data_IF_877023420306
#
_entry.id   IF_877023420306
#
_cell.length_a   1.000
_cell.length_b   1.000
_cell.length_c   1.000
_cell.angle_alpha   90.00
_cell.angle_beta   90.00
_cell.angle_gamma   90.00
#
_symmetry.space_group_name_H-M   'P 1'
#
loop_
_entity.id
_entity.type
_entity.pdbx_description
1 polymer ?
#
# COMPACT_ATOMS: atom_id res chain seq x y z
N UNK A 1 9.11 10.23 32.45
CA UNK A 1 8.67 10.08 30.96
C UNK A 1 9.95 10.98 30.13
N UNK A 2 10.48 10.49 29.13
CA UNK A 2 11.42 11.09 28.22
C UNK A 2 10.91 12.49 28.10
N UNK A 3 11.83 13.38 28.39
CA UNK A 3 11.78 14.87 28.01
C UNK A 3 11.96 15.08 26.77
N UNK A 4 12.50 13.86 26.22
CA UNK A 4 13.03 14.24 24.50
C UNK A 4 11.80 14.48 23.40
N UNK A 5 11.87 15.58 22.96
CA UNK A 5 10.90 16.21 22.05
C UNK A 5 10.56 15.09 20.50
N UNK A 6 9.38 14.82 20.39
CA UNK A 6 9.40 13.64 19.76
C UNK A 6 9.84 13.43 18.16
N UNK A 7 10.17 15.15 17.87
CA UNK A 7 11.14 15.46 16.75
C UNK A 7 12.81 14.81 16.38
N UNK A 8 12.86 14.61 17.71
CA UNK A 8 14.53 14.26 17.78
C UNK A 8 14.79 12.50 17.34
N UNK A 9 13.52 12.00 17.57
CA UNK A 9 13.55 10.18 17.39
C UNK A 9 12.41 9.79 15.89
N UNK A 10 11.76 10.67 15.13
CA UNK A 10 11.21 10.80 14.14
C UNK A 10 12.17 10.02 12.74
N UNK A 11 11.88 9.64 12.33
CA UNK A 11 12.69 9.06 11.05
C UNK A 11 12.04 10.45 10.25
N UNK A 12 13.19 10.69 8.76
CA UNK A 12 12.71 12.06 8.15
C UNK A 12 14.03 11.73 7.25
N UNK A 13 13.04 12.07 5.62
CA UNK A 13 13.99 12.76 4.49
C UNK A 13 14.64 14.19 4.60
N UNK A 14 15.98 13.77 3.91
CA UNK A 14 16.82 15.17 4.16
C UNK A 14 16.66 15.87 3.02
N UNK A 15 16.82 16.88 3.04
CA UNK A 15 17.06 18.07 1.80
C UNK A 15 17.92 16.94 0.45
N UNK A 16 18.85 16.50 0.95
CA UNK A 16 19.58 15.87 -0.05
C UNK A 16 18.88 14.05 -0.31
N UNK A 17 17.90 13.80 0.00
CA UNK A 17 17.04 13.23 -0.30
C UNK A 17 17.37 11.58 0.53
N UNK A 18 18.68 11.91 1.28
CA UNK A 18 18.44 10.65 2.14
C UNK A 18 18.14 10.71 3.41
N UNK A 19 17.94 9.54 4.00
CA UNK A 19 17.22 9.24 5.48
C UNK A 19 17.77 9.13 6.58
N UNK A 20 17.09 9.69 7.40
CA UNK A 20 17.64 9.27 8.58
C UNK A 20 16.75 8.46 9.64
N UNK A 21 16.95 7.90 9.81
CA UNK A 21 15.97 6.57 10.46
C UNK A 21 16.59 7.36 11.85
N UNK A 22 15.43 6.69 13.34
CA UNK A 22 15.47 7.17 14.19
C UNK A 22 14.56 6.69 15.20
N UNK A 23 14.57 5.63 16.20
CA UNK A 23 14.34 4.78 16.99
C UNK A 23 14.77 5.31 18.31
N UNK A 24 13.97 5.64 19.20
CA UNK A 24 14.07 5.43 20.90
C UNK A 24 14.15 4.17 21.73
N UNK A 25 15.20 3.57 22.11
CA UNK A 25 14.87 1.96 22.77
C UNK A 25 16.25 2.42 23.93
N UNK A 26 16.32 3.41 24.94
CA UNK A 26 17.51 3.62 25.75
C UNK A 26 17.99 2.19 26.57
N UNK A 27 17.06 1.34 26.63
CA UNK A 27 17.11 -0.03 26.82
C UNK A 27 18.09 -0.95 26.35
N UNK A 28 17.76 -1.11 24.62
CA UNK A 28 17.86 -1.97 24.33
C UNK A 28 19.58 -2.11 23.86
N UNK A 29 20.45 -3.41 23.37
CA UNK A 29 21.36 -3.87 23.25
C UNK A 29 22.03 -3.17 21.80
N UNK A 30 21.05 -3.59 20.94
CA UNK A 30 21.17 -3.78 19.75
C UNK A 30 19.84 -3.17 19.26
N UNK A 31 20.23 -2.16 18.11
CA UNK A 31 19.42 -2.13 17.01
C UNK A 31 19.61 -1.82 16.07
N UNK A 32 19.08 -2.39 14.40
CA UNK A 32 19.14 -2.35 13.52
C UNK A 32 17.78 -1.85 12.89
N UNK A 33 18.11 -0.96 11.55
CA UNK A 33 17.13 -0.71 10.44
C UNK A 33 16.90 -1.48 9.38
N UNK A 34 15.77 -2.29 8.76
CA UNK A 34 15.96 -3.41 7.67
C UNK A 34 15.27 -2.54 6.43
N UNK A 35 15.68 -2.06 5.38
CA UNK A 35 14.98 -1.24 4.26
C UNK A 35 14.79 -2.23 3.14
N UNK A 36 13.70 -2.31 3.12
CA UNK A 36 12.98 -3.09 2.20
C UNK A 36 12.86 -4.68 2.48
N UNK A 37 13.43 -5.67 1.53
CA UNK A 37 13.69 -6.88 2.34
C UNK A 37 14.59 -7.70 3.20
N UNK A 38 14.60 -8.33 4.45
CA UNK A 38 15.08 -8.64 4.92
C UNK A 38 16.49 -9.87 4.69
N UNK A 39 17.25 -9.08 3.56
CA UNK A 39 18.54 -9.73 3.45
C UNK A 39 19.77 -8.99 4.21
N UNK A 40 21.06 -9.71 4.48
CA UNK A 40 22.04 -9.07 4.57
C UNK A 40 22.94 -7.51 4.08
N UNK A 41 22.08 -7.51 2.93
CA UNK A 41 22.37 -6.12 2.55
C UNK A 41 21.86 -4.71 2.72
N UNK A 42 20.69 -5.33 3.28
CA UNK A 42 19.65 -4.10 3.64
C UNK A 42 19.09 -4.14 5.15
N UNK A 43 20.06 -4.63 6.39
CA UNK A 43 20.22 -4.75 7.68
C UNK A 43 21.27 -3.73 8.00
N UNK A 44 20.77 -2.50 8.34
CA UNK A 44 21.73 -1.65 8.63
C UNK A 44 21.50 -0.95 10.13
N UNK A 45 23.25 -1.50 10.93
CA UNK A 45 23.26 -1.54 12.03
C UNK A 45 23.07 0.34 12.70
N UNK A 46 22.49 0.72 13.86
CA UNK A 46 22.08 1.61 14.10
C UNK A 46 23.08 2.47 15.23
N UNK A 47 23.62 3.53 15.42
CA UNK A 47 24.17 4.09 16.30
C UNK A 47 23.31 4.27 17.51
N UNK A 48 23.66 4.26 18.84
CA UNK A 48 23.09 4.86 19.73
C UNK A 48 23.74 6.55 20.17
N UNK A 49 22.90 7.06 21.00
CA UNK A 49 23.59 8.55 21.55
C UNK A 49 23.11 8.39 22.89
N UNK A 50 23.87 9.50 23.85
CA UNK A 50 23.25 9.45 25.23
C UNK A 50 22.04 9.96 25.79
N UNK A 51 21.28 9.60 24.91
CA UNK A 51 19.56 10.10 25.05
C UNK A 51 18.91 8.83 25.01
N UNK A 52 19.67 8.01 23.99
CA UNK A 52 19.18 6.51 23.92
C UNK A 52 18.28 6.39 22.40
N UNK A 53 18.43 6.92 21.42
CA UNK A 53 18.10 7.60 20.52
C UNK A 53 19.09 6.75 19.55
N UNK A 54 19.05 5.26 18.87
CA UNK A 54 19.60 4.92 17.94
C UNK A 54 19.42 5.36 16.70
N UNK A 55 20.44 6.07 15.32
CA UNK A 55 20.30 6.24 14.43
C UNK A 55 20.86 5.68 13.29
N UNK A 56 20.73 5.57 12.50
CA UNK A 56 21.31 5.82 11.08
C UNK A 56 21.03 6.24 9.61
N UNK A 57 21.73 6.79 8.73
CA UNK A 57 21.61 7.64 7.36
C UNK A 57 22.06 6.67 6.24
N UNK A 58 21.29 6.89 5.44
CA UNK A 58 21.13 6.52 4.52
C UNK A 58 22.20 7.87 3.65
N UNK A 59 22.56 6.72 2.16
CA UNK A 59 23.30 7.48 1.21
C UNK A 59 22.16 8.13 0.73
N UNK A 60 22.06 8.81 -0.39
CA UNK A 60 21.28 9.46 -1.23
C UNK A 60 20.48 8.81 -2.34
N UNK A 61 19.63 8.51 -1.83
CA UNK A 61 18.11 8.14 -2.60
C UNK A 61 17.27 8.29 -3.73
N UNK A 62 17.23 7.73 -4.99
CA UNK A 62 16.23 7.57 -5.81
C UNK A 62 14.99 8.44 -4.97
N UNK A 63 14.02 8.89 -5.94
CA UNK A 63 12.38 9.27 -5.81
C UNK A 63 12.16 7.78 -5.86
N UNK A 64 11.76 7.77 -4.84
CA UNK A 64 10.10 5.84 -4.34
C UNK A 64 9.86 6.43 -2.64
N UNK A 65 8.97 5.21 -3.01
CA UNK A 65 8.83 4.70 -1.10
C UNK A 65 9.29 3.38 -1.03
N UNK A 66 9.86 3.70 0.23
CA UNK A 66 10.67 2.58 0.87
C UNK A 66 10.10 2.42 1.96
N UNK A 67 9.68 0.83 2.06
CA UNK A 67 9.19 0.07 3.22
C UNK A 67 10.50 -0.14 4.04
N UNK A 68 10.49 -0.26 5.20
CA UNK A 68 11.54 -0.48 6.67
C UNK A 68 10.68 -0.76 7.85
N UNK A 69 11.53 -1.84 8.74
CA UNK A 69 11.07 -2.07 9.99
C UNK A 69 12.51 -1.88 10.85
N UNK A 70 12.15 -1.84 12.20
CA UNK A 70 13.55 -1.48 13.35
C UNK A 70 13.74 -3.07 13.70
N UNK A 71 15.20 -3.37 14.14
CA UNK A 71 15.39 -4.86 14.29
C UNK A 71 15.58 -4.37 16.04
N UNK A 72 14.92 -4.57 17.23
CA UNK A 72 15.11 -4.24 18.57
C UNK A 72 15.24 -5.09 18.93
N UNK A 73 16.65 -5.69 19.44
CA UNK A 73 16.98 -7.27 20.02
C UNK A 73 16.75 -8.12 19.83
N UNK A 74 16.35 -8.31 18.26
CA UNK A 74 15.66 -9.37 17.93
C UNK A 74 14.51 -9.26 17.61
N UNK A 75 14.02 -8.41 17.95
CA UNK A 75 12.24 -7.72 18.07
C UNK A 75 12.21 -7.05 16.58
N UNK A 76 11.36 -7.73 15.76
CA UNK A 76 10.87 -6.89 14.77
C UNK A 76 9.93 -5.58 15.67
N UNK A 77 10.19 -4.63 14.97
CA UNK A 77 9.25 -3.31 15.30
C UNK A 77 8.74 -2.25 14.30
N UNK A 78 7.73 -1.71 14.52
CA UNK A 78 7.19 -0.81 13.27
C UNK A 78 7.90 0.94 14.25
N UNK A 79 7.92 1.87 12.82
CA UNK A 79 8.07 2.94 13.57
C UNK A 79 6.75 3.88 13.98
N UNK A 80 6.99 3.80 15.36
CA UNK A 80 5.31 4.16 15.81
C UNK A 80 5.84 6.08 15.82
N UNK A 81 6.94 6.97 15.29
CA UNK A 81 6.94 8.06 15.03
C UNK A 81 5.95 8.40 13.43
N UNK A 82 5.80 7.44 12.97
CA UNK A 82 5.00 7.74 11.37
C UNK A 82 3.65 7.39 11.20
N UNK A 83 3.08 8.10 10.39
CA UNK A 83 1.87 7.25 10.14
C UNK A 83 1.81 6.49 8.98
N UNK A 84 2.82 6.20 7.99
CA UNK A 84 2.99 5.88 6.96
C UNK A 84 3.51 4.16 7.63
N UNK A 85 2.39 3.82 8.10
CA UNK A 85 2.68 2.27 7.63
C UNK A 85 2.20 1.12 6.76
N UNK A 86 3.04 -0.03 6.24
CA UNK A 86 2.08 -0.61 4.86
C UNK A 86 1.22 -1.08 5.26
N UNK A 87 -0.21 -1.01 4.70
CA UNK A 87 -1.71 -1.41 5.16
C UNK A 87 -1.60 -2.96 4.18
N UNK A 88 -0.76 -3.73 4.86
CA UNK A 88 -1.34 -5.32 4.81
C UNK A 88 -2.37 -6.02 5.63
N UNK A 89 -2.98 -7.07 5.26
CA UNK A 89 -3.15 -7.86 6.46
C UNK A 89 -2.62 -8.25 7.79
N UNK A 90 -1.67 -8.01 7.93
CA UNK A 90 -0.56 -7.88 8.70
C UNK A 90 0.36 -6.47 9.03
N UNK A 91 0.04 -5.38 9.55
CA UNK A 91 0.74 -4.35 9.76
C UNK A 91 2.51 -4.84 10.71
N UNK A 92 3.40 -4.80 9.89
CA UNK A 92 4.62 -4.80 10.48
C UNK A 92 5.81 -4.66 9.83
N UNK A 93 5.34 -3.45 9.10
CA UNK A 93 6.70 -2.40 8.41
C UNK A 93 6.13 -1.36 8.50
N UNK A 94 6.87 -0.20 8.37
CA UNK A 94 6.24 1.28 8.16
C UNK A 94 7.20 1.65 6.43
N UNK A 95 7.13 2.66 6.47
CA UNK A 95 7.07 3.61 4.90
C UNK A 95 7.15 5.15 4.80
N UNK A 96 8.49 5.44 3.73
CA UNK A 96 8.80 6.35 3.71
C UNK A 96 8.99 6.57 2.30
N UNK A 97 8.18 7.94 1.77
CA UNK A 97 8.19 8.34 0.75
C UNK A 97 9.34 9.59 0.66
N UNK A 98 10.84 9.18 -0.42
CA UNK A 98 11.52 9.77 -0.94
C UNK A 98 10.70 10.65 -2.15
N UNK A 99 11.48 12.23 -2.20
CA UNK A 99 10.77 12.71 -3.07
C UNK A 99 11.24 12.66 -4.79
N UNK A 100 11.01 12.68 -5.72
CA UNK A 100 11.40 12.98 -6.94
C UNK A 100 10.98 11.49 -8.11
N UNK A 101 9.59 11.21 -7.63
CA UNK A 101 9.01 9.76 -8.76
C UNK A 101 7.51 10.01 -8.81
N UNK A 102 7.04 9.91 -9.44
CA UNK A 102 5.11 9.84 -9.96
C UNK A 102 4.84 9.58 -8.82
N UNK A 103 5.48 8.84 -7.06
CA UNK A 103 4.53 8.79 -6.25
C UNK A 103 4.29 9.48 -5.70
N UNK A 104 4.90 10.56 -5.92
CA UNK A 104 4.18 12.09 -5.32
C UNK A 104 3.07 12.85 -5.01
N UNK A 105 3.00 13.05 -4.22
CA UNK A 105 1.79 14.18 -4.83
C UNK A 105 1.74 15.54 -5.19
N UNK A 106 2.14 15.48 -6.30
CA UNK A 106 2.37 17.10 -7.10
C UNK A 106 1.04 17.75 -7.11
N UNK A 107 1.33 19.02 -7.40
CA UNK A 107 0.73 20.24 -7.51
C UNK A 107 -0.14 20.31 -8.66
N UNK A 108 -1.16 19.35 -9.06
CA UNK A 108 -1.77 18.84 -10.51
C UNK A 108 -3.32 18.86 -9.98
N UNK A 109 -4.00 18.91 -10.72
CA UNK A 109 -5.76 18.47 -10.28
C UNK A 109 -5.84 17.14 -10.19
N UNK A 110 -6.29 16.69 -9.31
CA UNK A 110 -6.63 15.65 -8.68
C UNK A 110 -7.97 15.19 -8.62
N UNK A 111 -7.88 13.64 -9.67
CA UNK A 111 -8.64 12.77 -9.26
C UNK A 111 -9.31 12.47 -8.09
N UNK A 112 -10.42 12.10 -8.17
CA UNK A 112 -11.26 11.52 -6.62
C UNK A 112 -11.25 10.11 -6.15
N UNK A 113 -11.35 9.55 -4.66
CA UNK A 113 -11.08 8.54 -4.63
C UNK A 113 -12.39 8.19 -3.61
N UNK A 114 -12.69 6.86 -4.35
CA UNK A 114 -14.54 6.96 -3.76
C UNK A 114 -14.03 5.44 -3.43
N UNK A 115 -14.49 4.97 -1.88
CA UNK A 115 -14.72 3.87 -1.15
C UNK A 115 -16.03 3.70 -0.82
N UNK A 116 -16.27 2.40 -1.71
CA UNK A 116 -17.48 1.54 -2.14
C UNK A 116 -17.65 0.19 -1.16
N UNK A 117 -18.72 0.41 -0.89
CA UNK A 117 -18.80 -0.78 0.07
C UNK A 117 -20.29 -2.10 -0.44
N UNK A 118 -20.66 -2.81 -0.89
CA UNK A 118 -21.07 -3.50 -1.51
C UNK A 118 -21.54 -5.27 -0.87
N UNK A 119 -22.28 -5.85 -1.63
CA UNK A 119 -22.45 -7.04 -0.89
C UNK A 119 -21.91 -8.08 -1.97
N UNK A 120 -20.96 -8.50 -2.18
CA UNK A 120 -20.87 -9.52 -2.68
C UNK A 120 -21.61 -10.71 -3.00
N UNK A 121 -22.41 -11.31 -3.66
CA UNK A 121 -22.87 -12.56 -4.31
C UNK A 121 -22.19 -13.47 -4.26
N UNK A 122 -21.09 -13.45 -5.00
CA UNK A 122 -20.30 -14.42 -5.57
C UNK A 122 -19.64 -14.73 -3.83
N UNK A 123 -19.26 -14.04 -3.11
CA UNK A 123 -18.67 -14.58 -1.82
C UNK A 123 -19.28 -14.58 -0.44
N UNK A 124 -20.71 -14.10 -0.35
CA UNK A 124 -21.73 -14.00 0.60
C UNK A 124 -20.97 -12.99 1.50
N UNK A 125 -20.87 -12.01 1.45
CA UNK A 125 -20.27 -11.50 2.49
C UNK A 125 -20.28 -10.25 1.54
N UNK A 126 -19.76 -8.70 2.65
CA UNK A 126 -19.66 -7.37 2.45
C UNK A 126 -18.03 -7.39 2.15
N UNK A 127 -18.42 -6.46 1.53
CA UNK A 127 -16.93 -6.19 0.21
C UNK A 127 -16.64 -4.50 0.26
N UNK A 128 -15.86 -4.03 0.08
CA UNK A 128 -14.91 -3.26 0.19
C UNK A 128 -13.99 -3.10 -1.32
N UNK A 129 -14.26 -2.16 -1.83
CA UNK A 129 -12.99 -1.44 -2.95
C UNK A 129 -13.26 0.11 -3.64
N UNK A 130 -12.06 0.60 -3.75
CA UNK A 130 -11.56 1.81 -4.49
C UNK A 130 -12.07 2.05 -5.51
N UNK A 131 -12.67 2.89 -5.74
CA UNK A 131 -12.61 3.85 -7.48
C UNK A 131 -12.02 5.13 -7.54
N UNK A 132 -10.56 4.99 -8.25
CA UNK A 132 -10.00 6.23 -8.42
C UNK A 132 -10.82 6.78 -9.74
N UNK A 133 -11.51 7.97 -9.74
CA UNK A 133 -11.97 8.64 -11.11
C UNK A 133 -10.93 9.76 -11.96
N UNK A 134 -10.87 9.82 -12.68
CA UNK A 134 -10.20 11.28 -13.41
C UNK A 134 -10.80 12.92 -12.95
N UNK A 135 -9.49 13.72 -13.21
CA UNK A 135 -10.24 15.03 -12.33
C UNK A 135 -11.46 15.60 -13.64
N UNK A 136 -12.29 16.20 -12.72
CA UNK A 136 -13.61 16.94 -13.46
C UNK A 136 -14.50 15.62 -14.00
N UNK A 137 -14.48 14.08 -13.38
CA UNK A 137 -15.78 12.92 -13.80
C UNK A 137 -16.69 13.75 -13.06
N UNK A 138 -18.11 14.20 -13.73
CA UNK A 138 -19.14 13.73 -13.97
C UNK A 138 -19.80 12.99 -13.82
N UNK A 139 -19.44 11.61 -14.36
CA UNK A 139 -20.36 10.56 -14.83
C UNK A 139 -21.29 11.12 -16.00
N UNK A 140 -20.91 12.74 -16.82
CA UNK A 140 -22.08 13.02 -18.26
C UNK A 140 -21.08 13.25 -18.91
N UNK A 141 -21.24 12.73 -20.51
CA UNK A 141 -20.11 12.50 -22.07
C UNK A 141 -19.88 11.53 -22.35
N UNK A 142 -18.39 11.27 -22.95
CA UNK A 142 -18.07 9.74 -23.81
C UNK A 142 -17.60 8.65 -22.27
N UNK A 143 -18.48 7.32 -22.67
CA UNK A 143 -17.76 6.49 -21.38
C UNK A 143 -16.06 6.73 -21.68
N UNK A 144 -16.31 6.18 -20.42
CA UNK A 144 -14.61 6.33 -19.92
C UNK A 144 -14.15 4.34 -19.91
N UNK A 145 -13.28 4.35 -20.09
CA UNK A 145 -12.46 2.61 -19.65
C UNK A 145 -12.24 2.48 -18.92
N UNK A 146 -12.29 1.13 -18.26
CA UNK A 146 -12.10 1.01 -16.37
C UNK A 146 -10.90 -0.10 -16.49
N UNK A 147 -9.80 0.17 -16.07
CA UNK A 147 -8.65 -0.29 -15.30
C UNK A 147 -9.27 -1.12 -14.08
N UNK A 148 -9.26 -2.35 -14.05
CA UNK A 148 -9.07 -3.27 -12.70
C UNK A 148 -7.78 -3.91 -12.28
N UNK A 149 -7.52 -3.09 -11.44
CA UNK A 149 -6.05 -3.66 -10.71
C UNK A 149 -6.55 -4.25 -9.62
N UNK A 150 -5.56 -5.39 -9.68
CA UNK A 150 -5.28 -6.46 -8.78
C UNK A 150 -3.97 -6.15 -7.52
N UNK A 151 -4.23 -6.27 -6.53
CA UNK A 151 -2.99 -6.07 -5.70
C UNK A 151 -2.85 -7.45 -4.94
N UNK A 152 -1.50 -7.50 -4.76
CA UNK A 152 -0.29 -8.64 -4.13
C UNK A 152 -0.75 -9.32 -3.74
N UNK A 153 -0.49 -10.99 -3.15
CA UNK A 153 -0.91 -11.87 -1.75
C UNK A 153 -0.16 -11.11 -0.82
N UNK A 154 -1.37 -11.04 0.67
CA UNK A 154 -0.99 -10.64 1.28
C UNK A 154 -1.69 -8.92 1.99
N UNK A 155 -1.57 -8.62 0.53
CA UNK A 155 -2.08 -6.81 0.48
C UNK A 155 -3.81 -6.82 0.67
N UNK A 156 -4.20 -5.31 0.50
CA UNK A 156 -5.36 -5.27 0.11
C UNK A 156 -5.60 -4.14 -0.41
N UNK A 157 -6.87 -4.08 -1.02
CA UNK A 157 -7.45 -2.76 -1.78
C UNK A 157 -6.61 -1.36 -1.43
N UNK A 158 -6.14 -1.14 -0.06
CA UNK A 158 -5.70 0.07 0.68
C UNK A 158 -4.08 -0.23 0.29
N UNK A 159 -3.70 -0.77 0.16
CA UNK A 159 -1.88 -1.26 -0.34
C UNK A 159 -2.25 -0.85 -1.43
N UNK A 160 -2.97 -1.11 -2.66
CA UNK A 160 -2.68 -0.19 -4.10
C UNK A 160 -2.99 1.83 -3.94
N UNK A 161 -3.49 1.96 -2.53
CA UNK A 161 -3.76 3.22 -2.37
C UNK A 161 -2.51 3.87 -1.68
N UNK A 162 -1.87 3.28 -0.63
CA UNK A 162 -1.30 3.64 0.63
C UNK A 162 0.49 3.58 0.25
N UNK A 163 0.63 2.30 -0.69
CA UNK A 163 1.96 2.10 -0.89
C UNK A 163 1.93 1.84 -2.14
N UNK A 164 0.96 1.75 -3.33
CA UNK A 164 1.11 1.65 -4.39
C UNK A 164 1.14 3.10 -5.31
N UNK A 165 0.06 4.29 -4.64
CA UNK A 165 0.36 5.45 -4.72
C UNK A 165 -0.59 5.71 -6.12
N UNK A 166 -1.52 4.66 -6.63
CA UNK A 166 -2.20 4.44 -7.84
C UNK A 166 -2.60 6.00 -8.26
N UNK A 167 -3.62 6.89 -6.97
CA UNK A 167 -3.80 8.20 -7.59
C UNK A 167 -3.15 9.10 -7.54
N UNK A 168 -1.85 9.17 -7.47
CA UNK A 168 -0.55 10.12 -7.54
C UNK A 168 -0.29 9.57 -8.79
N UNK A 169 -0.40 8.11 -9.21
CA UNK A 169 0.99 8.07 -10.24
C UNK A 169 -0.36 8.36 -11.32
N UNK A 170 -1.76 8.02 -10.86
CA UNK A 170 -2.83 8.68 -12.14
C UNK A 170 -2.95 9.77 -12.61
N UNK A 171 -3.27 10.83 -11.41
CA UNK A 171 -3.04 12.01 -11.39
C UNK A 171 -1.78 12.60 -12.45
N UNK A 172 -0.40 12.18 -11.74
CA UNK A 172 0.88 12.87 -12.59
C UNK A 172 0.87 12.27 -13.73
N UNK A 173 0.76 11.39 -14.15
CA UNK A 173 0.35 11.10 -15.63
C UNK A 173 -0.53 11.33 -16.61
N UNK A 174 -1.73 11.67 -16.08
CA UNK A 174 -3.08 12.48 -16.79
C UNK A 174 -2.67 13.84 -17.08
N UNK A 175 -1.95 14.72 -16.13
CA UNK A 175 -1.45 15.75 -15.92
C UNK A 175 -0.17 16.14 -17.07
N UNK A 176 0.41 15.24 -17.48
CA UNK A 176 1.32 15.09 -18.29
C UNK A 176 1.10 14.73 -19.92
N UNK A 177 -0.28 14.26 -19.64
CA UNK A 177 -0.69 13.74 -21.25
C UNK A 177 0.22 12.66 -22.01
N UNK A 178 0.08 11.42 -20.87
CA UNK A 178 0.98 10.67 -20.87
C UNK A 178 -0.04 9.09 -21.25
N UNK A 179 -1.34 9.47 -20.15
CA UNK A 179 -2.51 8.52 -20.22
C UNK A 179 -3.75 9.26 -20.45
N UNK A 180 -4.64 8.35 -20.98
CA UNK A 180 -6.20 9.14 -21.68
C UNK A 180 -6.70 8.55 -20.32
N UNK A 181 -7.82 9.88 -19.86
CA UNK A 181 -8.61 9.20 -19.02
C UNK A 181 -9.22 8.24 -18.95
N UNK A 182 -9.24 7.81 -17.69
CA UNK A 182 -10.05 5.97 -17.35
C UNK A 182 -10.50 6.64 -16.03
N UNK A 183 -11.23 5.05 -15.41
CA UNK A 183 -11.41 4.64 -14.23
C UNK A 183 -10.58 4.07 -13.63
N UNK A 184 -10.42 3.86 -12.42
CA UNK A 184 -9.43 2.52 -11.95
C UNK A 184 -9.89 2.11 -10.41
N UNK A 185 -10.33 0.82 -10.49
CA UNK A 185 -11.10 -0.19 -9.97
C UNK A 185 -10.48 -0.81 -9.13
N UNK A 186 -10.18 -0.84 -7.65
CA UNK A 186 -9.13 -1.56 -6.97
C UNK A 186 -10.18 -2.24 -5.96
N UNK A 187 -10.57 -3.09 -6.30
CA UNK A 187 -11.31 -4.31 -5.41
C UNK A 187 -10.07 -4.73 -4.32
N UNK A 188 -10.30 -5.60 -3.06
CA UNK A 188 -9.60 -6.45 -2.23
C UNK A 188 -9.61 -7.97 -3.37
N UNK A 189 -9.20 -8.35 -3.56
CA UNK A 189 -8.69 -9.29 -4.75
C UNK A 189 -7.88 -10.62 -3.75
N UNK A 190 -8.06 -10.57 -2.14
CA UNK A 190 -8.06 -11.83 -1.55
C UNK A 190 -9.51 -12.04 -0.99
N UNK A 191 -9.97 -13.10 -1.31
CA UNK A 191 -10.92 -13.32 -0.40
C UNK A 191 -11.93 -14.29 0.51
N UNK A 192 -10.48 -14.34 0.92
CA UNK A 192 -10.45 -15.14 2.23
C UNK A 192 -11.22 -17.00 1.50
N UNK A 193 -10.97 -16.54 0.19
CA UNK A 193 -11.89 -18.29 -0.10
C UNK A 193 -12.87 -18.61 0.69
N UNK A 194 -13.64 -18.09 1.11
CA UNK A 194 -14.55 -17.93 1.99
C UNK A 194 -15.69 -19.50 1.36
N UNK A 195 -16.00 -20.57 2.27
CA UNK A 195 -16.50 -21.28 1.36
C UNK A 195 -15.86 -22.63 0.93
N UNK A 196 -14.49 -22.46 0.47
CA UNK A 196 -13.39 -22.89 -1.04
C UNK A 196 -12.22 -23.53 -0.01
N UNK A 197 -12.11 -23.09 1.30
CA UNK A 197 -10.60 -23.77 2.26
C UNK A 197 -11.53 -24.87 2.69
N UNK A 198 -10.93 -25.99 2.69
CA UNK A 198 -11.56 -27.44 3.32
C UNK A 198 -10.69 -26.88 4.70
N UNK A 199 -11.64 -27.43 5.99
CA UNK A 199 -11.32 -27.00 7.53
C UNK A 199 -10.13 -27.14 8.10
N UNK A 200 -9.37 -28.74 7.54
CA UNK A 200 -8.59 -29.55 7.58
C UNK A 200 -7.10 -28.73 6.74
N UNK A 201 -7.47 -27.35 6.38
CA UNK A 201 -6.13 -26.68 5.45
C UNK A 201 -5.09 -26.87 6.43
N UNK A 202 -3.99 -27.54 5.40
CA UNK A 202 -2.23 -27.58 6.01
C UNK A 202 -1.42 -26.10 5.60
N UNK A 203 -1.07 -25.55 6.33
CA UNK A 203 -0.41 -24.26 6.03
C UNK A 203 0.58 -23.86 5.06
N UNK A 204 1.47 -25.27 5.38
CA UNK A 204 2.65 -25.95 4.03
C UNK A 204 1.60 -25.86 2.41
N UNK A 205 0.60 -26.29 2.54
CA UNK A 205 0.02 -26.42 0.97
C UNK A 205 -0.45 -25.11 0.77
N UNK A 206 -0.46 -24.12 1.70
CA UNK A 206 -1.64 -22.82 1.12
C UNK A 206 -1.44 -22.59 -0.42
N UNK A 207 -0.45 -22.22 -1.10
CA UNK A 207 0.38 -21.65 -2.10
C UNK A 207 -0.15 -22.76 -3.16
N UNK A 208 -0.09 -23.95 -2.70
CA UNK A 208 -0.76 -25.01 -4.29
C UNK A 208 -2.50 -24.64 -4.15
N UNK A 209 -3.38 -24.87 -2.89
CA UNK A 209 -4.57 -24.48 -2.99
C UNK A 209 -5.17 -23.74 -2.71
N UNK A 210 -4.54 -22.26 -2.06
CA UNK A 210 -5.63 -21.34 -1.77
C UNK A 210 -4.94 -20.22 -3.12
N UNK A 211 -3.91 -20.55 -3.93
CA UNK A 211 -3.94 -19.42 -4.65
C UNK A 211 -5.18 -19.50 -5.90
N UNK A 212 -5.06 -20.92 -6.28
CA UNK A 212 -6.39 -20.91 -7.38
C UNK A 212 -7.44 -20.96 -7.09
N UNK A 213 -7.85 -21.49 -6.15
CA UNK A 213 -9.37 -20.76 -5.22
C UNK A 213 -9.40 -19.74 -4.93
N UNK A 214 -8.38 -19.05 -4.69
CA UNK A 214 -8.99 -17.39 -4.04
C UNK A 214 -9.22 -16.82 -5.97
N UNK A 215 -8.24 -16.94 -6.75
CA UNK A 215 -8.17 -16.70 -8.19
C UNK A 215 -9.78 -16.62 -8.59
N UNK A 216 -10.22 -17.87 -8.94
CA UNK A 216 -11.32 -18.63 -9.12
C UNK A 216 -12.62 -17.86 -8.45
N UNK A 217 -12.51 -17.26 -6.95
CA UNK A 217 -13.08 -16.63 -6.57
C UNK A 217 -13.53 -15.52 -6.82
N UNK A 218 -11.89 -14.47 -6.93
CA UNK A 218 -11.90 -13.23 -7.18
C UNK A 218 -12.61 -13.26 -8.28
N UNK A 219 -12.17 -14.08 -9.79
CA UNK A 219 -13.00 -13.69 -11.02
C UNK A 219 -14.35 -13.75 -11.02
N UNK A 220 -14.90 -14.99 -10.11
CA UNK A 220 -16.38 -14.65 -9.78
C UNK A 220 -17.14 -13.83 -8.87
N UNK A 221 -16.49 -13.28 -8.23
CA UNK A 221 -16.70 -11.50 -7.80
C UNK A 221 -16.66 -10.62 -8.93
N UNK A 222 -15.55 -10.29 -9.26
CA UNK A 222 -15.05 -9.63 -10.95
C UNK A 222 -16.72 -9.16 -11.73
N UNK A 223 -16.58 -11.15 -12.60
CA UNK A 223 -17.91 -10.97 -13.97
C UNK A 223 -19.34 -10.60 -12.76
N UNK A 224 -19.14 -11.13 -11.98
CA UNK A 224 -20.78 -11.37 -11.30
C UNK A 224 -21.16 -10.28 -10.19
N UNK A 225 -20.27 -9.18 -9.43
CA UNK A 225 -20.56 -8.65 -8.70
C UNK A 225 -20.13 -6.48 -9.08
N UNK A 226 -18.79 -7.20 -9.17
CA UNK A 226 -18.23 -6.06 -9.52
C UNK A 226 -18.09 -5.17 -10.56
N UNK A 227 -17.98 -5.91 -12.06
CA UNK A 227 -18.29 -4.85 -13.50
C UNK A 227 -19.79 -4.47 -13.50
N UNK A 228 -20.50 -5.50 -13.40
CA UNK A 228 -22.31 -5.31 -13.15
C UNK A 228 -22.35 -4.03 -12.24
N UNK A 229 -21.99 -3.83 -11.15
CA UNK A 229 -22.02 -2.59 -9.84
C UNK A 229 -21.18 -1.15 -10.81
N UNK A 230 -19.69 -1.63 -10.73
CA UNK A 230 -19.03 -0.54 -11.52
C UNK A 230 -19.96 0.08 -13.29
N UNK A 231 -20.35 -0.61 -13.68
CA UNK A 231 -21.29 -0.63 -15.38
C UNK A 231 -22.61 0.55 -15.04
N UNK A 232 -23.01 0.39 -13.71
CA UNK A 232 -24.54 0.69 -13.30
C UNK A 232 -23.92 1.97 -12.52
N UNK A 233 -22.90 2.33 -11.95
CA UNK A 233 -22.93 3.05 -10.79
C UNK A 233 -22.16 4.60 -11.60
N UNK A 234 -21.19 4.35 -12.61
CA UNK A 234 -20.33 4.91 -13.59
C UNK A 234 -20.14 5.22 -15.10
N UNK A 235 -20.55 6.27 -15.75
CA UNK A 235 -20.53 6.25 -17.26
C UNK A 235 -18.62 5.76 -18.07
N UNK A 236 -19.31 4.29 -17.94
CA UNK A 236 -18.04 3.65 -18.67
C UNK A 236 -18.34 2.80 -19.74
N UNK A 237 -17.39 2.02 -20.81
CA UNK A 237 -17.39 1.62 -21.67
C UNK A 237 -18.17 0.13 -21.43
N UNK A 238 -19.17 -0.65 -22.27
CA UNK A 238 -19.63 -1.83 -22.31
C UNK A 238 -18.98 -2.76 -22.90
N UNK A 239 -18.12 -1.91 -23.90
CA UNK A 239 -17.43 -2.82 -24.80
C UNK A 239 -15.81 -3.44 -24.23
N UNK A 240 -15.17 -4.76 -24.47
CA UNK A 240 -14.24 -4.71 -23.62
C UNK A 240 -13.34 -4.82 -25.02
#
# INVERSE_FOLDING_TARGET
APTIPVKQYVTQVNTDNSVTFRYFAPGAKNVSVVVGVPVPDNIHPMTKDEAGVWSWRTPVLKGNLYEYFFNVDGVRSIDTGTAMTKPQRQVNSSMILVPGSYLDTRSVVHGDLIAITYHSNALQSERQMYVWTPPGYTGIGEPLPVLYFYHGFGDTGRSAIDQGRIPQIMDNLLAEGKIKPMLVVIPDTETDAKGIIPEDFVPQERRKVFYPLNAKAADRELMNDIIPLISKRFNVRKDA
#
